data_IF_881037022892
#
_entry.id   IF_881037022892
#
_cell.length_a   1.000
_cell.length_b   1.000
_cell.length_c   1.000
_cell.angle_alpha   90.00
_cell.angle_beta   90.00
_cell.angle_gamma   90.00
#
_symmetry.space_group_name_H-M   'P 1'
#
loop_
_entity.id
_entity.type
_entity.pdbx_description
1 polymer ?
#
# COMPACT_ATOMS: atom_id res chain seq x y z
N UNK A 1 59.03 11.53 -3.30
CA UNK A 1 58.37 11.13 -1.73
C UNK A 1 57.02 11.25 -2.23
N UNK A 2 56.66 10.06 -1.06
CA UNK A 2 55.07 9.51 -1.27
C UNK A 2 54.44 10.81 -0.68
N UNK A 3 52.67 10.66 -0.63
CA UNK A 3 51.48 10.95 0.38
C UNK A 3 50.41 11.46 0.04
N UNK A 4 49.10 11.61 -0.18
CA UNK A 4 48.32 10.50 0.47
C UNK A 4 47.23 10.61 -0.24
N UNK A 5 46.80 9.21 -1.06
CA UNK A 5 45.58 8.69 -1.19
C UNK A 5 44.36 9.35 -0.25
N UNK A 6 43.72 10.16 -0.65
CA UNK A 6 42.18 11.04 0.66
C UNK A 6 41.42 9.18 0.37
N UNK A 7 41.56 8.57 0.85
CA UNK A 7 40.62 7.41 1.49
C UNK A 7 39.17 7.86 1.89
N UNK A 8 38.52 8.43 1.25
CA UNK A 8 36.83 8.10 1.48
C UNK A 8 36.57 7.32 2.14
N UNK A 9 36.54 7.21 3.30
CA UNK A 9 35.92 6.08 4.14
C UNK A 9 34.29 6.10 3.75
N UNK A 10 33.73 5.51 2.44
CA UNK A 10 32.59 4.95 2.43
C UNK A 10 32.02 4.07 3.73
N UNK A 11 31.51 4.52 4.27
CA UNK A 11 31.20 4.40 5.63
C UNK A 11 29.52 3.36 5.25
N UNK A 12 29.97 1.77 4.75
CA UNK A 12 28.13 1.32 5.11
C UNK A 12 27.43 1.68 5.48
N UNK A 13 26.17 3.08 5.30
CA UNK A 13 25.49 3.33 5.86
C UNK A 13 24.33 1.85 6.15
N UNK A 14 24.81 1.24 7.01
CA UNK A 14 23.95 0.13 7.28
C UNK A 14 22.65 1.13 7.80
N UNK A 15 21.84 1.65 7.36
CA UNK A 15 20.41 1.75 7.41
C UNK A 15 19.94 0.66 7.37
N UNK A 16 18.95 0.02 8.14
CA UNK A 16 18.26 -1.12 7.88
C UNK A 16 16.86 -0.17 7.02
N UNK A 17 16.98 -1.12 5.92
CA UNK A 17 16.34 -0.56 4.48
C UNK A 17 14.69 -0.47 5.31
N UNK A 18 13.99 -0.25 4.40
CA UNK A 18 12.69 -0.35 4.73
C UNK A 18 11.87 -1.18 4.04
N UNK A 19 13.09 -1.79 2.83
CA UNK A 19 13.07 -3.10 2.42
C UNK A 19 13.39 -4.36 3.10
N UNK A 20 14.60 -4.70 4.20
CA UNK A 20 14.21 -5.12 5.03
C UNK A 20 13.35 -6.43 5.46
N UNK A 21 13.80 -7.52 5.53
CA UNK A 21 12.12 -8.47 5.99
C UNK A 21 11.98 -8.35 7.41
N UNK A 22 13.17 -7.99 8.33
CA UNK A 22 12.73 -7.54 10.25
C UNK A 22 12.04 -6.26 10.37
N UNK A 23 12.13 -5.13 8.91
CA UNK A 23 11.76 -3.89 9.44
C UNK A 23 10.33 -3.58 9.49
N UNK A 24 9.96 -2.99 10.92
CA UNK A 24 8.57 -2.94 10.96
C UNK A 24 8.55 -1.29 10.62
N UNK A 25 7.74 -1.15 9.43
CA UNK A 25 6.62 0.47 9.07
C UNK A 25 6.85 1.39 9.99
N UNK A 26 6.83 2.36 9.91
CA UNK A 26 6.28 3.53 10.31
C UNK A 26 5.67 4.72 9.72
N UNK A 27 4.46 5.33 10.23
CA UNK A 27 3.90 6.32 9.84
C UNK A 27 4.42 6.60 8.62
N UNK A 28 5.78 7.50 8.63
CA UNK A 28 6.79 8.49 7.52
C UNK A 28 6.75 7.32 6.58
N UNK A 29 6.91 6.38 6.45
CA UNK A 29 7.09 5.27 5.21
C UNK A 29 5.82 5.32 4.47
N UNK A 30 4.78 5.03 4.73
CA UNK A 30 3.43 5.26 4.26
C UNK A 30 3.32 5.93 2.81
N UNK A 31 3.29 5.36 1.38
CA UNK A 31 3.12 6.24 0.66
C UNK A 31 1.37 6.28 0.10
N UNK A 32 0.69 7.33 -0.19
CA UNK A 32 -0.19 7.29 -0.78
C UNK A 32 -0.57 7.97 -1.86
N UNK A 33 -1.82 7.39 -2.33
CA UNK A 33 -2.74 7.97 -3.14
C UNK A 33 -4.20 7.83 -3.30
N UNK A 34 -4.96 9.02 -3.71
CA UNK A 34 -6.20 9.13 -3.49
C UNK A 34 -6.88 8.09 -4.67
N UNK A 35 -7.94 7.35 -4.47
CA UNK A 35 -8.05 6.73 -5.99
C UNK A 35 -9.91 6.33 -5.59
N UNK A 36 -10.79 6.69 -6.38
CA UNK A 36 -12.39 6.87 -6.61
C UNK A 36 -12.58 6.45 -8.05
N UNK A 37 -13.33 5.53 -7.81
CA UNK A 37 -14.68 4.84 -9.01
C UNK A 37 -15.35 5.90 -9.54
N UNK A 38 -14.26 5.75 -11.08
CA UNK A 38 -14.92 6.38 -12.22
C UNK A 38 -15.95 5.72 -12.85
N UNK A 39 -16.98 6.92 -13.36
CA UNK A 39 -18.06 6.44 -14.27
C UNK A 39 -18.24 5.78 -14.93
N UNK A 40 -19.19 5.18 -14.94
CA UNK A 40 -19.40 3.35 -15.68
C UNK A 40 -17.93 2.29 -15.43
N UNK A 41 -17.11 2.38 -14.38
CA UNK A 41 -16.10 1.40 -14.28
C UNK A 41 -16.94 0.16 -13.81
N UNK A 42 -16.61 -0.71 -14.84
CA UNK A 42 -17.46 -2.17 -14.52
C UNK A 42 -16.09 -2.81 -13.49
N UNK A 43 -16.29 -3.35 -11.95
CA UNK A 43 -15.35 -3.97 -11.45
C UNK A 43 -14.50 -3.28 -10.85
N UNK A 44 -14.97 -2.20 -10.01
CA UNK A 44 -14.76 -1.47 -8.57
C UNK A 44 -14.75 -2.31 -7.77
N UNK A 45 -13.25 -2.56 -7.10
CA UNK A 45 -13.80 -4.13 -5.79
C UNK A 45 -13.89 -3.61 -4.58
N UNK A 46 -14.10 -2.46 -4.10
CA UNK A 46 -14.55 -2.08 -3.19
C UNK A 46 -15.99 -1.40 -2.73
N UNK A 47 -16.04 -1.58 -1.54
CA UNK A 47 -18.01 -1.11 -1.44
C UNK A 47 -18.35 0.04 -1.10
N UNK A 48 -17.02 1.25 -0.98
CA UNK A 48 -17.23 2.21 -1.12
C UNK A 48 -16.91 3.19 -2.61
N UNK A 49 -17.07 4.48 -2.52
CA UNK A 49 -16.75 5.41 -3.71
C UNK A 49 -15.43 5.67 -4.16
N UNK A 50 -14.50 5.69 -3.07
CA UNK A 50 -13.18 6.59 -2.69
C UNK A 50 -12.48 6.13 -1.89
N UNK A 51 -11.55 5.85 -1.64
CA UNK A 51 -10.08 5.66 -0.47
C UNK A 51 -9.06 6.28 -0.90
N UNK A 52 -7.78 5.66 -0.12
CA UNK A 52 -6.86 5.75 -0.59
C UNK A 52 -6.22 4.43 -0.77
N UNK A 53 -5.22 4.36 -2.16
CA UNK A 53 -4.20 3.36 -1.95
C UNK A 53 -2.86 3.50 -1.57
N UNK A 54 -2.74 2.78 -0.30
CA UNK A 54 -1.12 2.81 0.40
C UNK A 54 -0.58 2.13 0.08
N UNK A 55 1.02 2.34 0.16
CA UNK A 55 2.19 1.10 0.26
C UNK A 55 2.99 1.25 1.23
N UNK A 56 3.30 -0.21 1.66
CA UNK A 56 4.40 -0.02 2.70
C UNK A 56 5.47 -1.06 2.23
N UNK A 57 6.50 -0.84 2.48
CA UNK A 57 7.33 -2.62 3.01
C UNK A 57 7.54 -3.39 3.81
N UNK A 58 6.79 -4.55 3.54
CA UNK A 58 6.73 -5.41 5.15
C UNK A 58 7.23 -6.66 4.46
N UNK A 59 7.86 -7.39 5.56
CA UNK A 59 8.77 -8.72 5.05
C UNK A 59 9.63 -8.61 3.51
N UNK A 60 10.03 -7.94 3.34
CA UNK A 60 11.18 -7.40 1.91
C UNK A 60 9.98 -7.71 1.02
N UNK A 61 8.86 -6.87 0.76
CA UNK A 61 7.94 -7.27 -0.64
C UNK A 61 6.91 -5.56 -0.37
N UNK A 62 6.05 -5.30 -1.47
CA UNK A 62 6.14 -4.11 -1.15
C UNK A 62 4.10 -4.44 -0.55
N UNK A 63 3.94 -4.45 0.05
CA UNK A 63 2.37 -4.26 0.37
C UNK A 63 1.38 -3.40 0.42
N UNK A 64 0.11 -2.96 -0.93
CA UNK A 64 -0.46 -2.31 -1.07
C UNK A 64 -1.83 -2.88 -0.71
N UNK A 65 -2.20 -1.67 -0.08
CA UNK A 65 -3.05 -1.11 1.00
C UNK A 65 -4.54 -0.27 0.65
N UNK A 66 -5.72 -0.87 0.57
CA UNK A 66 -6.92 0.45 0.47
C UNK A 66 -7.16 0.68 1.58
N UNK A 67 -7.54 1.89 1.51
CA UNK A 67 -8.07 2.52 3.18
C UNK A 67 -9.01 3.06 2.57
N UNK A 68 -10.18 2.95 3.47
CA UNK A 68 -11.52 4.14 3.54
C UNK A 68 -10.98 5.02 4.09
N UNK A 69 -11.89 6.15 3.07
CA UNK A 69 -11.62 7.62 3.47
C UNK A 69 -12.60 7.49 4.93
N UNK A 70 -11.94 8.08 6.32
CA UNK A 70 -13.25 8.27 7.62
C UNK A 70 -13.74 9.92 7.44
N UNK A 71 -14.97 9.56 7.03
CA UNK A 71 -16.06 10.90 6.96
C UNK A 71 -16.22 11.39 8.46
N UNK A 72 -15.69 12.77 8.99
CA UNK A 72 -16.31 13.16 10.60
C UNK A 72 -15.16 12.73 11.70
N UNK A 73 -14.23 14.11 11.69
CA UNK A 73 -13.70 14.37 12.69
C UNK A 73 -13.61 14.23 13.88
N UNK A 74 -14.40 13.48 14.48
CA UNK A 74 -15.00 13.92 15.88
C UNK A 74 -15.33 12.43 17.07
N UNK A 75 -14.54 11.60 16.42
CA UNK A 75 -14.23 10.58 17.63
C UNK A 75 -13.20 9.90 17.26
N UNK A 76 -12.27 10.14 18.22
CA UNK A 76 -10.59 9.14 18.68
C UNK A 76 -11.12 7.57 18.92
N UNK A 77 -12.10 7.49 18.71
CA UNK A 77 -12.59 5.97 18.26
C UNK A 77 -12.77 4.97 16.67
N UNK A 78 -12.89 5.27 16.26
CA UNK A 78 -12.77 4.94 14.79
C UNK A 78 -11.82 4.70 14.13
N UNK A 79 -11.03 3.77 13.69
CA UNK A 79 -9.49 3.31 12.82
C UNK A 79 -10.29 2.90 11.66
N UNK A 80 -9.96 3.57 10.66
CA UNK A 80 -10.03 3.64 9.04
C UNK A 80 -10.28 2.21 8.86
N UNK A 81 -11.11 2.01 7.85
CA UNK A 81 -11.02 0.27 7.83
C UNK A 81 -10.40 -0.47 6.69
N UNK A 82 -9.30 -0.62 6.13
CA UNK A 82 -8.52 -1.14 5.28
C UNK A 82 -8.34 -2.94 4.75
N UNK A 83 -8.01 -2.89 3.78
CA UNK A 83 -7.89 -4.22 3.19
C UNK A 83 -6.55 -4.35 2.31
N UNK A 84 -5.98 -5.34 2.53
CA UNK A 84 -4.36 -5.56 2.15
C UNK A 84 -5.05 -5.98 0.84
N UNK A 85 -4.25 -5.71 -0.63
CA UNK A 85 -4.57 -6.01 -1.92
C UNK A 85 -3.69 -6.92 -1.80
N UNK A 86 -3.71 -8.25 -2.59
CA UNK A 86 -3.25 -9.28 -3.15
C UNK A 86 -3.96 -10.35 -3.94
N UNK A 87 -3.38 -10.61 -5.31
CA UNK A 87 -3.57 -11.95 -6.46
C UNK A 87 -3.46 -13.73 -5.71
N UNK A 88 -2.43 -13.28 -4.43
CA UNK A 88 -2.64 -14.79 -3.90
C UNK A 88 -4.44 -14.91 -3.17
N UNK A 89 -5.27 -15.97 -3.07
CA UNK A 89 -6.27 -16.06 -2.70
C UNK A 89 -6.16 -16.38 -0.88
N UNK A 90 -5.00 -17.00 -0.43
CA UNK A 90 -5.26 -17.46 0.98
C UNK A 90 -4.79 -15.42 1.66
N UNK A 91 -3.70 -14.59 0.91
CA UNK A 91 -3.41 -13.28 1.65
C UNK A 91 -4.40 -12.41 1.76
N UNK A 92 -5.52 -12.81 0.44
CA UNK A 92 -6.76 -11.92 0.50
C UNK A 92 -7.77 -11.95 1.29
N UNK A 93 -7.87 -13.58 1.53
CA UNK A 93 -8.77 -13.77 2.90
C UNK A 93 -8.37 -13.46 3.98
N UNK A 94 -7.06 -14.54 4.44
CA UNK A 94 -6.75 -14.90 5.40
C UNK A 94 -6.38 -13.40 6.52
N UNK A 95 -5.96 -12.22 5.81
CA UNK A 95 -5.33 -11.19 5.75
C UNK A 95 -6.06 -10.14 6.01
N UNK A 96 -7.62 -9.54 5.30
CA UNK A 96 -8.98 -9.12 5.46
C UNK A 96 -9.89 -9.88 6.08
N UNK A 97 -9.83 -10.81 6.93
CA UNK A 97 -10.83 -11.54 7.37
C UNK A 97 -11.78 -10.63 8.77
N UNK A 98 -11.12 -9.62 9.10
CA UNK A 98 -11.79 -8.89 9.66
C UNK A 98 -12.47 -7.49 9.29
N UNK A 99 -12.07 -7.12 7.72
CA UNK A 99 -12.47 -6.27 7.02
C UNK A 99 -13.01 -6.45 5.50
N UNK A 100 -13.20 -8.00 5.13
CA UNK A 100 -13.92 -8.23 4.28
C UNK A 100 -14.93 -8.10 3.62
N UNK A 101 -15.60 -7.49 3.90
CA UNK A 101 -16.48 -6.85 3.78
C UNK A 101 -16.66 -5.05 2.85
N UNK A 102 -15.49 -4.70 3.19
CA UNK A 102 -14.79 -3.44 2.52
C UNK A 102 -14.80 -3.87 0.92
N UNK A 103 -14.69 -5.39 0.63
CA UNK A 103 -14.40 -5.73 -0.94
C UNK A 103 -16.56 -5.35 -1.34
N UNK A 104 -16.50 -4.85 -2.29
CA UNK A 104 -17.96 -5.34 -2.94
C UNK A 104 -17.93 -6.65 -3.48
N UNK A 105 -19.51 -7.03 -3.17
CA UNK A 105 -19.43 -8.21 -3.44
C UNK A 105 -18.66 -8.98 -5.19
N UNK A 106 -18.59 -9.95 -5.13
CA UNK A 106 -17.34 -10.29 -6.30
C UNK A 106 -17.96 -11.64 -6.84
N UNK A 107 -19.16 -12.53 -5.77
CA UNK A 107 -19.60 -14.02 -6.25
C UNK A 107 -18.31 -15.22 -6.37
N UNK A 108 -17.15 -15.04 -6.55
CA UNK A 108 -15.98 -15.67 -6.26
C UNK A 108 -14.71 -15.49 -5.66
N UNK A 109 -13.51 -15.97 -5.59
CA UNK A 109 -12.27 -14.93 -5.02
C UNK A 109 -11.49 -14.77 -6.37
N UNK A 110 -11.81 -15.61 -7.34
CA UNK A 110 -11.19 -15.63 -8.60
C UNK A 110 -11.63 -14.02 -9.12
N UNK A 111 -12.92 -13.99 -9.20
CA UNK A 111 -13.90 -12.25 -9.60
C UNK A 111 -13.09 -11.81 -8.34
N UNK A 112 -12.93 -11.33 -7.77
CA UNK A 112 -12.06 -10.74 -6.14
C UNK A 112 -10.61 -10.22 -6.92
N UNK A 113 -10.37 -11.15 -7.16
CA UNK A 113 -8.83 -11.25 -7.51
C UNK A 113 -8.37 -10.15 -8.86
N UNK A 114 -9.56 -10.41 -9.84
CA UNK A 114 -9.52 -10.37 -10.85
C UNK A 114 -9.69 -8.60 -11.06
N UNK A 115 -10.48 -8.08 -9.95
CA UNK A 115 -10.94 -7.01 -9.85
C UNK A 115 -9.90 -5.93 -9.08
N UNK A 116 -9.09 -6.88 -8.17
CA UNK A 116 -7.74 -6.16 -7.26
C UNK A 116 -6.65 -6.15 -7.81
N UNK A 117 -6.59 -6.80 -8.56
CA UNK A 117 -4.87 -6.69 -9.40
C UNK A 117 -4.73 -5.51 -10.35
N UNK A 118 -5.38 -4.29 -10.29
CA UNK A 118 -5.07 -3.55 -11.36
C UNK A 118 -4.50 -2.87 -9.80
N UNK A 119 -5.22 -2.98 -8.78
CA UNK A 119 -4.90 -1.96 -7.39
C UNK A 119 -3.49 -1.85 -6.49
N UNK A 120 -3.22 -3.60 -6.94
CA UNK A 120 -2.07 -4.09 -6.31
C UNK A 120 -0.94 -3.23 -7.41
N UNK A 121 -1.02 -3.13 -8.55
CA UNK A 121 0.36 -3.27 -9.52
C UNK A 121 0.33 -1.24 -8.96
N UNK A 122 -0.70 -0.93 -9.01
CA UNK A 122 -0.55 0.78 -8.11
C UNK A 122 -0.16 0.98 -6.86
N UNK A 123 -0.77 -0.05 -6.17
CA UNK A 123 0.33 -0.07 -4.70
C UNK A 123 1.55 -0.47 -4.94
N UNK A 124 2.15 -2.10 -5.71
CA UNK A 124 3.50 -1.81 -6.10
C UNK A 124 4.48 -0.14 -6.32
N UNK A 125 3.67 -0.01 -7.38
CA UNK A 125 4.58 1.12 -8.32
C UNK A 125 4.58 2.47 -7.31
N UNK A 126 3.63 2.29 -6.54
CA UNK A 126 3.98 3.54 -5.21
C UNK A 126 5.02 3.15 -4.35
N UNK A 127 5.43 1.80 -4.06
CA UNK A 127 6.30 1.67 -3.05
C UNK A 127 7.61 2.05 -3.80
N UNK A 128 7.60 2.18 -5.16
CA UNK A 128 8.81 2.66 -6.22
C UNK A 128 9.27 4.40 -5.64
N UNK A 129 8.09 4.88 -5.17
CA UNK A 129 8.67 6.14 -4.45
C UNK A 129 9.22 6.36 -3.54
N UNK A 130 9.70 7.61 -3.08
CA UNK A 130 9.80 7.95 -1.79
C UNK A 130 9.45 7.99 -0.72
N UNK A 131 10.54 7.73 0.50
CA UNK A 131 8.87 7.07 1.88
C UNK A 131 8.38 8.06 1.90
N UNK A 132 7.11 8.26 2.43
CA UNK A 132 5.96 9.49 2.55
C UNK A 132 5.33 9.89 1.63
N UNK A 133 5.98 9.80 0.69
CA UNK A 133 5.52 10.15 -0.62
C UNK A 133 3.66 10.06 -0.77
N UNK A 134 3.40 11.55 -0.97
CA UNK A 134 1.80 11.86 -0.99
C UNK A 134 1.33 12.21 -2.65
N UNK A 135 1.20 11.17 -3.58
CA UNK A 135 0.27 11.41 -4.77
C UNK A 135 -1.13 12.18 -4.70
N UNK A 136 -0.83 12.86 -5.72
CA UNK A 136 -2.35 13.42 -6.36
C UNK A 136 -2.85 12.06 -6.82
N UNK A 137 -4.24 12.39 -7.51
CA UNK A 137 -4.94 11.50 -8.17
C UNK A 137 -4.44 11.21 -9.83
N UNK A 138 -4.15 9.87 -9.81
CA UNK A 138 -3.59 9.29 -11.35
C UNK A 138 -2.38 9.95 -11.91
N UNK A 139 -1.10 10.24 -10.51
CA UNK A 139 -0.26 10.61 -10.83
C UNK A 139 0.84 9.49 -10.84
N UNK A 140 0.54 8.50 -10.84
CA UNK A 140 1.24 6.86 -10.95
C UNK A 140 1.50 6.63 -12.70
#
# INVERSE_FOLDING_TARGET
>A
MLRLADVVVAMPLLFASEQDFFHLPNEHEVRVQPIARTDGERGWPFSVTSGHIACIWSAGRPLAIFVEDIDGADTEEEAARHVILSVDPIELTVLNIANRTLFAPAGSIETLIERVAPYVVIGERLCDQPPGTVLGPGEL
#
